data_IF_642770578192
#
_entry.id   IF_642770578192
#
_cell.length_a   1.000
_cell.length_b   1.000
_cell.length_c   1.000
_cell.angle_alpha   90.00
_cell.angle_beta   90.00
_cell.angle_gamma   90.00
#
_symmetry.space_group_name_H-M   'P 1'
#
loop_
_entity.id
_entity.type
_entity.pdbx_description
1 polymer ?
#
# COMPACT_ATOMS: atom_id res chain seq x y z
N UNK A 1 11.81 -6.54 17.48
CA UNK A 1 12.15 -5.55 16.40
C UNK A 1 13.27 -5.51 15.90
N UNK A 2 14.35 -5.52 16.48
CA UNK A 2 15.96 -5.29 15.79
C UNK A 2 16.13 -6.48 15.59
N UNK A 3 15.80 -7.73 16.10
CA UNK A 3 16.23 -9.10 16.18
C UNK A 3 15.21 -9.60 15.05
N UNK A 4 14.29 -9.31 14.44
CA UNK A 4 13.42 -8.95 13.35
C UNK A 4 13.78 -8.41 11.88
N UNK A 5 14.04 -7.63 12.24
CA UNK A 5 15.54 -6.82 10.88
C UNK A 5 16.38 -7.59 10.31
N UNK A 6 17.42 -7.76 11.59
CA UNK A 6 18.69 -8.32 11.22
C UNK A 6 18.22 -9.77 10.88
N UNK A 7 17.31 -10.52 11.29
CA UNK A 7 17.26 -12.00 10.67
C UNK A 7 16.87 -11.77 8.97
N UNK A 8 15.59 -10.92 9.02
CA UNK A 8 15.31 -10.40 7.20
C UNK A 8 16.94 -9.96 6.48
N UNK A 9 17.85 -9.42 7.13
CA UNK A 9 18.93 -9.43 6.25
C UNK A 9 19.49 -10.29 5.99
N UNK A 10 19.93 -11.18 7.55
CA UNK A 10 20.80 -12.40 7.29
C UNK A 10 20.19 -13.65 6.48
N UNK A 11 18.70 -13.73 6.20
CA UNK A 11 18.30 -14.91 5.75
C UNK A 11 17.03 -14.99 4.30
N UNK A 12 17.78 -13.45 3.69
CA UNK A 12 16.93 -12.92 2.61
C UNK A 12 16.22 -14.14 1.51
N UNK A 13 15.26 -13.62 1.73
CA UNK A 13 14.74 -15.22 0.31
C UNK A 13 15.16 -14.66 -1.09
N UNK A 14 14.50 -13.42 -1.13
CA UNK A 14 14.49 -12.68 -2.06
C UNK A 14 14.36 -10.99 -2.38
N UNK A 15 14.87 -10.83 -3.27
CA UNK A 15 14.48 -8.84 -3.37
C UNK A 15 14.18 -8.51 -4.94
N UNK A 16 13.18 -7.68 -4.41
CA UNK A 16 12.89 -6.58 -5.83
C UNK A 16 12.21 -5.22 -5.69
N UNK A 17 12.54 -4.59 -6.81
CA UNK A 17 12.45 -3.30 -6.76
C UNK A 17 11.93 -2.89 -8.53
N UNK A 18 10.22 -2.12 -7.71
CA UNK A 18 9.62 -1.77 -9.07
C UNK A 18 9.54 -0.28 -8.86
N UNK A 19 9.07 0.19 -10.04
CA UNK A 19 8.73 1.32 -10.36
C UNK A 19 7.47 1.46 -10.56
N UNK A 20 6.40 2.18 -10.07
CA UNK A 20 4.83 2.42 -10.30
C UNK A 20 4.76 3.62 -11.30
N UNK A 21 3.67 3.94 -12.40
CA UNK A 21 3.45 4.90 -12.59
C UNK A 21 3.41 5.88 -11.87
N UNK A 22 3.67 7.32 -12.22
CA UNK A 22 4.03 8.25 -11.74
C UNK A 22 2.60 8.65 -11.49
N UNK A 23 2.05 9.45 -10.27
CA UNK A 23 0.59 9.71 -9.48
C UNK A 23 0.62 11.40 -10.00
N UNK A 24 -0.36 11.54 -11.08
CA UNK A 24 -0.50 13.17 -11.48
C UNK A 24 -0.99 14.32 -10.30
N UNK A 25 -0.51 13.95 -9.29
CA UNK A 25 -1.10 14.66 -7.77
C UNK A 25 -0.21 15.62 -7.34
N UNK A 26 -0.33 16.62 -6.73
CA UNK A 26 0.42 17.03 -5.82
C UNK A 26 1.59 16.11 -4.44
N UNK A 27 2.18 16.65 -4.37
CA UNK A 27 2.56 15.45 -3.23
C UNK A 27 2.41 15.20 -2.05
N UNK A 28 2.09 15.72 -1.21
CA UNK A 28 1.27 15.95 -0.18
C UNK A 28 -0.24 15.34 -0.06
N UNK A 29 -0.51 15.39 -1.10
CA UNK A 29 -2.16 14.61 -1.59
C UNK A 29 -1.60 12.83 -1.40
N UNK A 30 -0.54 12.76 -2.55
CA UNK A 30 -0.42 11.81 -2.98
C UNK A 30 0.06 10.91 -1.04
N UNK A 31 1.07 11.29 -0.31
CA UNK A 31 1.53 10.59 0.74
C UNK A 31 0.18 10.76 1.80
N UNK A 32 -0.28 11.49 1.78
CA UNK A 32 -1.86 11.24 2.74
C UNK A 32 -2.47 10.27 2.07
N UNK A 33 -2.84 9.79 1.08
CA UNK A 33 -3.05 8.05 0.70
C UNK A 33 -2.12 7.30 0.85
N UNK A 34 -0.61 7.37 1.18
CA UNK A 34 -0.04 6.33 1.63
C UNK A 34 -0.05 5.93 2.73
N UNK A 35 -0.15 7.56 3.92
CA UNK A 35 -0.23 7.55 4.72
C UNK A 35 -1.26 7.06 5.66
N UNK A 36 -2.70 7.11 5.12
CA UNK A 36 -3.76 6.06 5.62
C UNK A 36 -4.66 5.03 4.65
N UNK A 37 -3.85 4.03 4.14
CA UNK A 37 -3.98 3.19 3.52
C UNK A 37 -4.96 2.10 3.60
N UNK A 38 -5.54 2.29 5.30
CA UNK A 38 -7.36 1.45 5.16
C UNK A 38 -8.16 2.85 4.53
N UNK A 39 -8.18 3.89 4.48
CA UNK A 39 -8.89 4.62 3.98
C UNK A 39 -8.61 5.01 2.41
N UNK A 40 -7.25 4.21 2.02
CA UNK A 40 -6.92 4.26 0.41
C UNK A 40 -7.56 3.02 -0.12
N UNK A 41 -7.42 1.81 0.85
CA UNK A 41 -8.12 0.09 0.47
C UNK A 41 -9.20 0.48 -0.11
N UNK A 42 -10.20 1.47 1.26
CA UNK A 42 -11.79 1.05 0.95
C UNK A 42 -12.14 2.07 -0.23
N UNK A 43 -11.40 3.71 -0.46
CA UNK A 43 -11.49 4.31 -1.69
C UNK A 43 -11.18 3.58 -3.25
N UNK A 44 -10.42 2.57 -3.26
CA UNK A 44 -9.88 1.91 -4.33
C UNK A 44 -10.94 0.58 -4.33
N UNK A 45 -11.70 -0.24 -3.06
CA UNK A 45 -12.21 -0.66 -3.46
C UNK A 45 -13.96 -0.55 -3.88
N UNK A 46 -14.56 0.91 -3.90
CA UNK A 46 -15.33 2.23 -4.13
C UNK A 46 -15.14 2.24 -5.78
N UNK A 47 -14.03 2.80 -5.77
CA UNK A 47 -13.82 2.52 -7.34
C UNK A 47 -13.13 1.37 -7.75
N UNK A 48 -13.58 0.24 -7.73
CA UNK A 48 -13.31 -1.32 -8.02
C UNK A 48 -12.18 -1.29 -9.15
N UNK A 49 -11.32 -0.31 -8.58
CA UNK A 49 -9.55 -0.19 -8.48
C UNK A 49 -8.35 -1.79 -8.11
N UNK A 50 -9.23 -1.94 -6.56
CA UNK A 50 -8.55 -3.47 -6.00
C UNK A 50 -9.58 -3.72 -4.93
N UNK A 51 -9.46 -4.95 -5.01
CA UNK A 51 -10.63 -5.81 -3.86
C UNK A 51 -9.87 -6.32 -2.58
N UNK A 52 -9.03 -5.39 -2.35
CA UNK A 52 -8.12 -5.78 -0.76
C UNK A 52 -8.60 -4.84 -0.08
N UNK A 53 -8.61 -5.36 1.65
CA UNK A 53 -8.82 -5.04 2.47
C UNK A 53 -7.86 -4.48 3.76
N UNK A 54 -8.28 -3.38 4.11
CA UNK A 54 -7.04 -3.04 4.87
C UNK A 54 -7.95 -2.25 6.17
N UNK A 55 -7.74 -2.98 7.22
CA UNK A 55 -8.44 -2.34 8.63
C UNK A 55 -6.62 -2.26 9.46
N UNK A 56 -7.06 -0.81 10.17
CA UNK A 56 -6.32 0.07 11.00
C UNK A 56 -6.28 -0.85 12.09
N UNK A 57 -5.47 -0.92 13.03
CA UNK A 57 -5.05 -2.04 14.09
C UNK A 57 -4.96 -0.52 15.31
N UNK A 58 -4.23 0.41 14.73
CA UNK A 58 -3.60 1.50 15.36
C UNK A 58 -3.04 2.89 14.33
N UNK A 59 -1.81 3.57 14.57
CA UNK A 59 -1.34 4.52 14.03
C UNK A 59 -1.22 4.09 12.38
N UNK A 60 0.00 3.00 12.96
CA UNK A 60 1.02 2.40 12.61
C UNK A 60 0.70 1.18 12.37
N UNK A 61 -0.05 0.33 12.44
CA UNK A 61 -0.33 -1.18 12.57
C UNK A 61 -1.65 -1.56 11.73
N UNK A 62 -1.59 -2.33 10.78
CA UNK A 62 -2.48 -2.76 10.06
C UNK A 62 -2.80 -4.25 9.96
N UNK A 63 -4.18 -4.91 9.82
CA UNK A 63 -3.99 -5.83 9.01
C UNK A 63 -4.40 -5.93 7.48
N UNK A 64 -4.55 -6.73 6.50
CA UNK A 64 -4.52 -6.90 5.22
C UNK A 64 -5.26 -8.29 4.74
N UNK A 65 -5.72 -8.18 4.19
CA UNK A 65 -6.26 -9.33 3.50
C UNK A 65 -6.34 -8.94 1.55
N UNK A 66 -5.70 -9.54 0.93
CA UNK A 66 -5.91 -9.71 -0.50
C UNK A 66 -7.21 -10.08 -1.05
N UNK A 67 -7.94 -10.75 -0.30
CA UNK A 67 -9.21 -11.64 -0.64
C UNK A 67 -9.00 -12.82 -1.77
N UNK A 68 -7.52 -13.34 -2.38
CA UNK A 68 -6.92 -14.47 -2.85
C UNK A 68 -6.14 -15.36 -1.90
N UNK A 69 -6.45 -15.37 -0.68
CA UNK A 69 -5.36 -15.97 -0.24
C UNK A 69 -4.01 -15.62 0.49
N UNK A 70 -3.71 -14.46 1.02
CA UNK A 70 -3.12 -13.92 1.52
C UNK A 70 -4.27 -12.55 2.62
N UNK A 71 -2.95 -13.21 3.78
CA UNK A 71 -3.91 -12.54 4.94
C UNK A 71 -2.49 -11.86 5.64
N UNK A 72 -2.54 -11.06 6.11
CA UNK A 72 -1.16 -10.50 7.10
C UNK A 72 -1.49 -9.24 8.30
N UNK A 73 -0.35 -8.72 8.89
CA UNK A 73 -0.07 -7.66 9.41
C UNK A 73 1.14 -6.64 8.97
N UNK A 74 1.15 -5.78 9.12
CA UNK A 74 2.13 -4.81 8.78
C UNK A 74 2.01 -3.59 9.50
N UNK A 75 3.36 -2.78 9.68
CA UNK A 75 3.58 -1.64 10.50
C UNK A 75 4.55 -0.89 9.55
N UNK A 76 4.36 -0.01 9.91
CA UNK A 76 5.15 1.77 9.67
C UNK A 76 6.56 1.58 10.63
N UNK A 77 7.50 1.49 9.95
CA UNK A 77 8.59 1.46 10.86
C UNK A 77 8.70 3.16 10.93
N UNK A 78 8.97 3.63 9.13
CA UNK A 78 9.78 5.27 9.30
C UNK A 78 8.59 6.07 8.65
N UNK A 79 8.73 7.41 8.66
CA UNK A 79 8.04 8.16 8.05
C UNK A 79 8.91 9.05 7.91
N UNK A 80 9.44 9.11 6.97
CA UNK A 80 10.27 9.99 6.37
C UNK A 80 9.81 11.08 5.59
N UNK A 81 10.42 12.40 5.22
CA UNK A 81 9.83 13.17 3.94
C UNK A 81 9.44 12.39 3.16
N UNK A 82 10.38 11.49 2.16
CA UNK A 82 10.44 11.18 0.79
C UNK A 82 10.48 9.48 0.89
N UNK A 83 10.25 9.19 2.36
CA UNK A 83 10.32 7.36 2.74
C UNK A 83 9.60 6.96 3.39
N UNK A 84 8.86 5.77 3.29
CA UNK A 84 8.34 4.94 4.30
C UNK A 84 8.75 3.88 4.08
N UNK A 85 9.02 3.30 5.55
CA UNK A 85 9.70 1.73 5.70
C UNK A 85 8.77 1.04 6.38
N UNK A 86 8.50 -0.21 6.11
CA UNK A 86 7.29 -0.93 6.66
C UNK A 86 7.64 -2.16 7.00
N UNK A 87 7.51 -3.01 7.98
CA UNK A 87 7.67 -4.36 7.98
C UNK A 87 6.13 -5.51 7.77
N UNK A 88 5.96 -6.30 7.61
CA UNK A 88 5.04 -7.01 7.25
C UNK A 88 5.32 -8.82 7.83
N UNK A 89 4.48 -9.26 8.38
CA UNK A 89 4.07 -10.52 8.51
C UNK A 89 2.70 -10.98 8.15
N UNK A 90 2.67 -12.26 7.21
CA UNK A 90 1.59 -13.13 6.64
C UNK A 90 2.07 -14.24 5.86
N UNK A 91 0.50 -15.17 5.87
CA UNK A 91 0.45 -16.10 5.26
C UNK A 91 -0.37 -15.96 4.34
N UNK A 92 0.13 -17.07 3.21
CA UNK A 92 -0.47 -17.05 1.80
C UNK A 92 -0.91 -18.56 2.20
N UNK A 93 -2.64 -19.13 1.51
CA UNK A 93 -3.04 -20.10 1.39
C UNK A 93 -3.50 -20.50 -0.11
N UNK A 94 -2.62 -21.64 -0.85
CA UNK A 94 -2.80 -21.82 -1.84
C UNK A 94 -3.03 -23.21 -2.05
N UNK A 95 -3.96 -23.87 -3.46
CA UNK A 95 -4.63 -25.57 -3.91
C UNK A 95 -2.83 -25.96 -3.83
N UNK A 96 -1.98 -24.82 -4.34
CA UNK A 96 -1.19 -26.14 -5.03
C UNK A 96 0.25 -25.98 -3.81
N UNK A 97 0.29 -25.00 -3.30
CA UNK A 97 1.69 -25.01 -2.09
C UNK A 97 1.33 -25.28 -0.85
N UNK A 98 -0.44 -25.43 -0.19
CA UNK A 98 -0.23 -24.94 1.17
C UNK A 98 -0.12 -23.77 1.36
N UNK A 99 -0.31 -23.56 2.77
CA UNK A 99 0.01 -22.46 3.91
C UNK A 99 1.77 -21.81 3.46
N UNK A 100 1.84 -21.24 2.76
CA UNK A 100 3.29 -20.47 3.04
C UNK A 100 2.94 -18.96 4.13
N UNK A 101 3.89 -18.78 5.31
CA UNK A 101 4.27 -18.06 5.83
C UNK A 101 5.26 -17.27 5.52
N UNK A 102 5.44 -15.86 5.88
CA UNK A 102 6.33 -14.93 5.52
C UNK A 102 6.71 -13.61 6.22
N UNK A 103 7.41 -13.00 6.01
CA UNK A 103 8.12 -11.68 6.36
C UNK A 103 8.20 -10.98 5.77
N UNK A 104 8.49 -9.82 5.31
CA UNK A 104 8.61 -8.73 4.46
C UNK A 104 9.09 -7.13 4.93
N UNK A 105 10.09 -6.62 4.68
CA UNK A 105 10.70 -5.07 4.87
C UNK A 105 10.58 -4.72 3.84
N UNK A 106 9.34 -3.44 3.19
CA UNK A 106 8.73 -2.50 2.31
C UNK A 106 9.12 -1.52 2.42
N UNK A 107 10.29 -1.27 1.37
CA UNK A 107 10.99 0.23 1.33
C UNK A 107 9.69 0.62 0.69
N UNK A 108 9.34 2.25 0.39
CA UNK A 108 8.59 3.27 -0.25
C UNK A 108 9.57 4.58 -0.34
N UNK A 109 9.86 4.79 -1.51
CA UNK A 109 10.78 5.98 -2.30
C UNK A 109 9.75 6.96 -3.47
N UNK A 110 10.12 8.28 -2.76
CA UNK A 110 8.89 8.87 -3.56
C UNK A 110 9.94 10.16 -4.15
N UNK A 111 10.54 10.30 -5.36
CA UNK A 111 10.60 11.53 -6.06
C UNK A 111 9.52 12.32 -6.53
N UNK A 112 10.13 13.34 -6.58
CA UNK A 112 9.24 13.79 -7.38
C UNK A 112 9.30 14.65 -8.96
N UNK A 113 8.39 14.33 -9.39
CA UNK A 113 8.19 14.14 -10.81
C UNK A 113 7.46 15.28 -11.38
N UNK A 114 8.38 15.36 -12.80
CA UNK A 114 7.54 16.93 -13.33
C UNK A 114 6.01 17.45 -13.64
N UNK A 115 5.32 16.64 -13.60
CA UNK A 115 3.46 16.58 -12.86
C UNK A 115 3.50 15.63 -12.10
N UNK A 116 3.89 15.07 -10.76
CA UNK A 116 3.28 14.75 -9.74
C UNK A 116 4.53 13.83 -8.59
N UNK A 117 3.99 12.50 -8.33
CA UNK A 117 5.13 11.81 -7.57
C UNK A 117 5.56 10.72 -8.38
N UNK A 118 6.76 10.66 -8.30
CA UNK A 118 7.18 8.90 -8.87
C UNK A 118 7.66 7.72 -7.61
N UNK A 119 6.61 6.97 -7.37
CA UNK A 119 6.83 6.26 -6.40
C UNK A 119 7.64 4.95 -6.53
N UNK A 120 8.78 4.53 -5.93
CA UNK A 120 9.60 3.10 -5.79
C UNK A 120 9.20 2.16 -4.70
N UNK A 121 9.33 1.20 -4.89
CA UNK A 121 8.90 0.13 -3.83
C UNK A 121 10.28 -1.02 -4.12
N UNK A 122 10.82 -0.86 -3.37
CA UNK A 122 12.23 -2.15 -2.88
C UNK A 122 11.15 -3.34 -2.12
N UNK A 123 10.50 -4.27 -1.87
CA UNK A 123 10.53 -5.13 -1.35
C UNK A 123 11.75 -6.70 -0.64
N UNK A 124 12.17 -6.69 0.26
CA UNK A 124 12.95 -7.91 1.01
C UNK A 124 12.29 -8.78 1.73
N UNK A 125 11.78 -9.66 0.96
CA UNK A 125 10.96 -10.95 1.73
C UNK A 125 12.05 -11.83 1.85
N UNK A 126 11.12 -12.68 3.03
CA UNK A 126 11.78 -13.97 3.84
C UNK A 126 10.72 -14.80 3.71
N UNK A 127 10.58 -16.18 3.52
CA UNK A 127 9.59 -17.43 3.36
C UNK A 127 10.29 -18.22 4.60
N UNK A 128 9.45 -18.80 5.46
CA UNK A 128 9.40 -19.90 6.69
C UNK A 128 9.87 -20.42 6.49
N UNK A 129 9.04 -21.32 5.60
CA UNK A 129 8.86 -22.88 5.26
C UNK A 129 10.10 -22.67 4.26
N UNK A 130 11.90 -23.22 4.56
CA UNK A 130 12.75 -24.19 4.11
C UNK A 130 12.46 -24.54 2.38
N UNK A 131 11.08 -25.43 2.25
CA UNK A 131 11.06 -26.15 1.03
C UNK A 131 10.20 -25.08 0.28
N UNK A 132 9.53 -24.14 0.58
CA UNK A 132 8.81 -23.21 -0.16
C UNK A 132 10.37 -21.71 -0.51
N UNK A 133 10.95 -21.64 0.60
CA UNK A 133 11.99 -21.03 0.14
C UNK A 133 12.70 -21.37 -0.82
N UNK A 134 13.28 -22.59 -0.77
CA UNK A 134 13.88 -22.96 -2.05
C UNK A 134 13.30 -23.13 -3.18
N UNK A 135 12.09 -23.44 -3.27
CA UNK A 135 11.48 -23.04 -4.56
C UNK A 135 10.99 -21.87 -5.24
N UNK A 136 11.04 -21.50 -4.02
CA UNK A 136 10.10 -19.90 -4.49
C UNK A 136 11.78 -19.33 -5.36
N UNK A 137 13.15 -19.55 -4.79
CA UNK A 137 14.51 -19.33 -5.03
C UNK A 137 14.64 -19.70 -6.26
N UNK A 138 14.23 -20.71 -6.84
CA UNK A 138 14.32 -21.91 -8.06
C UNK A 138 13.48 -21.10 -9.41
N UNK A 139 11.94 -20.31 -8.85
CA UNK A 139 11.12 -20.15 -9.57
C UNK A 139 11.07 -18.71 -9.45
N UNK A 140 11.56 -17.82 -8.92
CA UNK A 140 11.93 -15.84 -8.88
C UNK A 140 11.93 -15.45 -10.31
N UNK A 141 12.92 -16.05 -11.03
CA UNK A 141 13.67 -15.69 -12.28
C UNK A 141 12.04 -15.52 -13.41
N UNK A 142 11.23 -16.82 -13.48
CA UNK A 142 10.35 -17.46 -14.17
C UNK A 142 8.73 -16.30 -13.72
N UNK A 143 8.85 -16.26 -12.85
CA UNK A 143 7.64 -15.53 -11.68
C UNK A 143 8.00 -13.69 -11.48
N UNK A 144 9.24 -13.32 -11.89
CA UNK A 144 9.33 -11.89 -11.87
C UNK A 144 8.66 -10.68 -12.56
N UNK A 145 8.27 -10.65 -13.66
CA UNK A 145 7.21 -9.83 -14.50
C UNK A 145 5.83 -10.12 -13.80
N UNK A 146 5.39 -11.15 -13.23
CA UNK A 146 3.97 -11.67 -12.38
C UNK A 146 4.34 -10.60 -11.13
N UNK A 147 5.14 -10.92 -9.84
CA UNK A 147 5.37 -10.53 -9.00
C UNK A 147 5.81 -9.11 -9.32
N UNK A 148 6.48 -8.66 -10.18
CA UNK A 148 6.74 -6.65 -10.11
C UNK A 148 5.30 -6.39 -10.88
N UNK A 149 4.37 -6.93 -11.42
CA UNK A 149 3.54 -6.20 -11.93
C UNK A 149 1.92 -6.24 -10.63
N UNK A 150 2.40 -7.29 -9.99
CA UNK A 150 1.43 -7.05 -8.22
C UNK A 150 1.51 -5.73 -8.24
N UNK A 151 3.13 -6.17 -7.44
CA UNK A 151 3.78 -5.01 -6.66
C UNK A 151 3.44 -3.70 -7.22
N UNK A 152 3.55 -3.35 -8.24
CA UNK A 152 3.48 -2.38 -9.08
C UNK A 152 1.92 -1.70 -9.38
N UNK A 153 1.30 -2.43 -9.48
CA UNK A 153 -0.38 -2.58 -8.72
C UNK A 153 -0.37 -2.30 -7.52
N UNK A 154 -0.21 -2.67 -6.89
CA UNK A 154 -0.49 -2.14 -5.84
C UNK A 154 0.28 -1.09 -5.26
N UNK A 155 0.99 -0.24 -5.50
CA UNK A 155 1.31 0.70 -5.22
C UNK A 155 0.95 2.36 -6.31
N UNK A 156 0.37 1.39 -7.68
CA UNK A 156 -0.68 2.34 -8.20
C UNK A 156 -2.11 2.41 -7.94
N UNK A 157 -2.60 1.95 -7.08
CA UNK A 157 -3.71 2.13 -6.26
C UNK A 157 -3.78 3.59 -5.91
N UNK A 158 -2.84 3.43 -4.83
CA UNK A 158 -2.52 4.90 -4.06
C UNK A 158 -2.48 5.75 -5.47
N UNK A 159 -1.88 5.86 -6.52
CA UNK A 159 -1.93 6.86 -7.43
C UNK A 159 -3.34 6.91 -7.73
N UNK A 160 -4.07 6.10 -8.29
CA UNK A 160 -5.52 6.35 -8.81
C UNK A 160 -6.79 6.83 -7.74
N UNK A 161 -6.28 6.01 -6.57
CA UNK A 161 -7.43 7.18 -5.36
C UNK A 161 -6.86 8.36 -5.41
N UNK A 162 -5.48 9.20 -5.43
CA UNK A 162 -5.20 10.45 -5.48
C UNK A 162 -5.74 11.06 -6.58
N UNK A 163 -5.53 10.92 -7.51
CA UNK A 163 -5.83 11.06 -9.11
C UNK A 163 -7.51 11.14 -8.80
N UNK A 164 -8.30 10.10 -8.31
CA UNK A 164 -9.62 10.70 -8.45
C UNK A 164 -10.20 11.77 -7.26
N UNK A 165 -9.19 11.81 -6.16
CA UNK A 165 -9.68 12.52 -5.12
C UNK A 165 -9.63 13.65 -5.77
N UNK A 166 -8.63 14.33 -7.14
CA UNK A 166 -8.42 16.10 -7.42
C UNK A 166 -9.07 15.80 -8.70
N UNK A 167 -9.22 14.61 -9.35
CA UNK A 167 -10.29 15.16 -10.73
C UNK A 167 -11.80 15.08 -10.52
N UNK A 168 -12.40 14.29 -9.20
CA UNK A 168 -13.50 14.39 -9.00
C UNK A 168 -13.73 14.34 -7.64
N UNK A 169 -13.68 15.21 -7.33
CA UNK A 169 -13.74 16.15 -5.87
C UNK A 169 -14.91 15.50 -5.11
N UNK A 170 -15.89 16.60 -5.85
CA UNK A 170 -17.46 16.41 -5.57
C UNK A 170 -17.83 14.43 -5.23
N UNK A 171 -17.58 13.91 -5.67
CA UNK A 171 -17.82 12.32 -5.69
C UNK A 171 -16.70 11.86 -4.88
N UNK A 172 -15.77 12.19 -4.78
CA UNK A 172 -14.48 11.86 -3.63
C UNK A 172 -15.47 11.91 -2.61
N UNK A 173 -15.57 13.27 -1.72
CA UNK A 173 -16.05 13.95 -1.00
C UNK A 173 -17.32 13.52 -0.13
N UNK A 174 -17.91 13.23 -1.15
CA UNK A 174 -19.86 12.98 -0.72
C UNK A 174 -19.11 11.28 -0.78
N UNK A 175 -18.16 10.40 -0.90
CA UNK A 175 -18.09 9.03 -0.56
C UNK A 175 -17.41 9.45 0.97
N UNK A 176 -16.38 10.36 0.90
CA UNK A 176 -15.82 10.27 2.18
C UNK A 176 -16.51 10.29 3.35
N UNK A 177 -17.23 11.57 3.27
CA UNK A 177 -18.36 11.71 3.93
C UNK A 177 -19.33 10.36 5.00
N UNK A 178 -19.40 9.73 3.67
CA UNK A 178 -20.44 8.33 4.29
C UNK A 178 -19.18 7.36 4.17
N UNK A 179 -18.02 7.19 4.28
CA UNK A 179 -16.98 6.23 4.58
C UNK A 179 -16.75 6.09 6.19
N UNK A 180 -16.93 4.79 6.67
CA UNK A 180 -16.89 4.86 8.23
C UNK A 180 -15.08 4.66 8.91
N UNK A 181 -15.08 5.83 8.42
CA UNK A 181 -13.22 6.46 8.15
C UNK A 181 -13.04 6.56 9.80
N UNK A 182 -11.97 5.75 10.85
CA UNK A 182 -11.69 7.36 12.13
C UNK A 182 -11.41 8.44 11.79
N UNK A 183 -12.00 9.41 12.83
CA UNK A 183 -11.66 10.64 13.11
C UNK A 183 -10.59 11.33 12.27
N UNK A 184 -9.57 10.96 12.83
CA UNK A 184 -7.91 11.17 13.06
C UNK A 184 -7.42 10.91 11.25
N UNK A 185 -8.13 9.90 10.34
CA UNK A 185 -7.34 9.80 8.88
C UNK A 185 -8.63 10.24 8.28
N UNK A 186 -9.71 10.94 8.52
CA UNK A 186 -10.46 11.32 8.07
C UNK A 186 -9.69 12.91 7.76
N UNK A 187 -9.46 13.43 9.35
CA UNK A 187 -9.16 14.73 9.59
C UNK A 187 -7.36 14.54 8.36
N UNK A 188 -6.91 13.70 8.45
CA UNK A 188 -4.86 13.65 7.33
C UNK A 188 -5.80 14.01 6.13
N UNK A 189 -6.52 13.00 5.95
CA UNK A 189 -7.42 13.52 3.97
C UNK A 189 -7.81 14.42 3.48
N UNK A 190 -8.76 15.41 4.95
CA UNK A 190 -9.02 16.29 4.27
C UNK A 190 -8.33 17.53 4.64
N UNK A 191 -7.22 17.32 5.48
CA UNK A 191 -5.76 18.18 5.59
C UNK A 191 -5.42 18.81 4.20
N UNK A 192 -5.05 17.98 3.27
CA UNK A 192 -4.77 17.97 1.77
C UNK A 192 -5.89 18.16 0.27
N UNK A 193 -7.03 18.01 1.03
CA UNK A 193 -8.24 18.20 0.16
C UNK A 193 -8.85 19.41 0.46
N UNK A 194 -8.81 20.51 0.27
CA UNK A 194 -9.73 21.60 0.47
C UNK A 194 -10.95 21.78 0.06
N UNK A 195 -11.26 21.28 -1.29
CA UNK A 195 -12.57 20.93 -1.93
C UNK A 195 -13.54 20.03 -1.04
N UNK A 196 -13.07 19.64 0.07
CA UNK A 196 -13.97 18.32 0.71
C UNK A 196 -14.15 18.95 2.18
N UNK A 197 -13.90 20.48 1.84
CA UNK A 197 -13.98 21.43 3.33
C UNK A 197 -15.08 22.46 3.18
N UNK A 198 -15.59 22.81 1.69
CA UNK A 198 -16.36 24.02 1.45
C UNK A 198 -17.57 23.00 1.45
N UNK A 199 -18.58 23.52 2.45
CA UNK A 199 -19.96 23.28 2.19
C UNK A 199 -20.55 23.34 0.60
N UNK A 200 -20.98 22.66 -0.33
CA UNK A 200 -21.45 22.74 -0.97
C UNK A 200 -22.60 24.47 -1.36
N UNK A 201 -22.15 25.52 -1.42
CA UNK A 201 -22.89 26.58 -1.15
C UNK A 201 -23.00 26.61 -2.74
N UNK A 202 -23.69 26.21 -3.43
CA UNK A 202 -24.28 26.30 -4.74
C UNK A 202 -25.95 25.84 -4.84
N UNK A 203 -26.69 25.67 -4.43
CA UNK A 203 -28.25 25.52 -5.02
C UNK A 203 -29.07 26.37 -5.16
N UNK A 204 -29.01 27.42 -5.71
CA UNK A 204 -30.24 28.20 -6.03
C UNK A 204 -31.09 27.89 -7.53
#
# INVERSE_FOLDING_TARGET
MIASIERLWSELTLSRTVKARPARVPFAVYLAFVDTPDATAAAARFKKLARYEVESLDDDRYVADDRDGARGVYRVLVREPTRRVMMSWGQHSGRVLGTIGGSALTILDFAPHADGVEPTLTAYVRIDNRVAAAIARLVAPLFGYLADRKLAETIGVSAGVAEWAMTQPAEFCAWLAQEPLGPERRTRILAVLPACREPSARRD
#
